data_IF_940489114815
#
_entry.id   IF_940489114815
#
_cell.length_a   1.000
_cell.length_b   1.000
_cell.length_c   1.000
_cell.angle_alpha   90.00
_cell.angle_beta   90.00
_cell.angle_gamma   90.00
#
_symmetry.space_group_name_H-M   'P 1'
#
loop_
_entity.id
_entity.type
_entity.pdbx_description
1 polymer ?
#
# COMPACT_ATOMS: atom_id res chain seq x y z
N UNK A 1 -7.83 21.72 -28.10
CA UNK A 1 -8.03 20.45 -26.93
C UNK A 1 -7.68 19.33 -27.02
N UNK A 2 -5.71 18.95 -27.00
CA UNK A 2 -5.52 17.49 -27.63
C UNK A 2 -5.07 16.56 -26.31
N UNK A 3 -6.15 15.92 -26.47
CA UNK A 3 -6.50 14.69 -24.80
C UNK A 3 -5.56 13.54 -25.25
N UNK A 4 -4.62 13.78 -24.49
CA UNK A 4 -3.80 12.56 -24.34
C UNK A 4 -3.93 11.40 -23.60
N UNK A 5 -4.34 10.35 -24.14
CA UNK A 5 -5.02 8.89 -23.30
C UNK A 5 -3.46 8.86 -22.27
N UNK A 6 -4.06 8.98 -21.08
CA UNK A 6 -3.04 8.28 -20.09
C UNK A 6 -3.08 7.32 -19.70
N UNK A 7 -2.55 6.14 -20.39
CA UNK A 7 -2.34 5.04 -19.64
C UNK A 7 -2.57 5.04 -18.47
N UNK A 8 -3.11 4.37 -18.07
CA UNK A 8 -3.60 4.26 -16.58
C UNK A 8 -2.26 3.69 -15.73
N UNK A 9 -1.74 4.88 -14.71
CA UNK A 9 -0.54 4.87 -14.14
C UNK A 9 -0.73 3.53 -13.17
N UNK A 10 0.57 2.80 -13.49
CA UNK A 10 0.62 1.33 -12.66
C UNK A 10 0.28 1.99 -10.61
N UNK A 11 -0.03 1.34 -10.40
CA UNK A 11 -0.24 0.45 -9.13
C UNK A 11 0.46 -0.22 -8.39
N UNK A 12 1.25 -0.38 -7.31
CA UNK A 12 1.37 -0.92 -5.96
C UNK A 12 0.23 -0.84 -5.08
N UNK A 13 -0.12 -2.09 -4.86
CA UNK A 13 -1.41 -2.42 -4.17
C UNK A 13 -0.72 -3.09 -2.74
N UNK A 14 -1.18 -3.31 -1.40
CA UNK A 14 -1.20 -3.68 -0.14
C UNK A 14 -2.13 -3.81 0.82
N UNK A 15 -2.45 -5.77 0.90
CA UNK A 15 -3.27 -5.60 1.90
C UNK A 15 -2.92 -5.83 2.93
N UNK A 16 -3.25 -5.08 4.49
CA UNK A 16 -2.65 -4.82 5.44
C UNK A 16 -4.29 -5.39 6.33
N UNK A 17 -3.83 -6.32 7.52
CA UNK A 17 -4.85 -6.88 8.36
C UNK A 17 -4.11 -6.27 10.00
N UNK A 18 -5.11 -5.88 10.71
CA UNK A 18 -4.75 -5.70 11.60
C UNK A 18 -5.38 -6.16 12.81
N UNK A 19 -6.26 -7.06 12.39
CA UNK A 19 -6.99 -7.82 13.62
C UNK A 19 -8.49 -7.45 13.68
N UNK A 20 -8.73 -6.24 13.64
CA UNK A 20 -9.68 -5.67 13.35
C UNK A 20 -10.86 -5.34 11.91
N UNK A 21 -9.56 -5.76 11.18
CA UNK A 21 -10.26 -5.70 9.86
C UNK A 21 -9.20 -5.28 8.34
N UNK A 22 -9.74 -5.67 6.93
CA UNK A 22 -8.53 -5.27 5.97
C UNK A 22 -8.71 -3.59 5.07
N UNK A 23 -7.54 -3.53 4.75
CA UNK A 23 -7.54 -2.13 4.58
C UNK A 23 -6.48 -2.21 3.55
N UNK A 24 -6.99 -1.75 2.32
CA UNK A 24 -5.93 -1.83 1.15
C UNK A 24 -4.73 -0.48 0.91
N UNK A 25 -4.04 -0.52 0.73
CA UNK A 25 -3.07 0.55 0.72
C UNK A 25 -2.80 0.73 -0.96
N UNK A 26 -3.26 1.48 -1.45
CA UNK A 26 -2.36 1.45 -2.77
C UNK A 26 -1.64 3.05 -3.38
N UNK A 27 -0.41 2.68 -4.18
CA UNK A 27 0.21 3.78 -4.42
C UNK A 27 0.27 3.69 -5.63
N UNK A 28 -0.38 4.81 -6.24
CA UNK A 28 -0.35 5.45 -7.31
C UNK A 28 0.59 6.15 -8.07
N UNK A 29 1.46 5.34 -9.61
CA UNK A 29 2.26 5.82 -10.37
C UNK A 29 4.31 4.77 -9.81
N UNK A 30 3.79 3.79 -8.60
CA UNK A 30 4.77 3.26 -8.28
C UNK A 30 4.18 1.32 -8.77
N UNK A 31 5.39 0.58 -9.18
CA UNK A 31 5.23 -0.23 -9.28
C UNK A 31 5.78 -1.45 -7.99
N UNK A 32 7.30 -0.83 -7.65
CA UNK A 32 7.97 -1.33 -5.85
C UNK A 32 8.28 -0.47 -5.59
N UNK A 33 7.98 -0.12 -3.68
CA UNK A 33 8.76 0.23 -2.85
C UNK A 33 9.10 -0.66 -2.10
N UNK A 34 10.65 0.20 -2.00
CA UNK A 34 12.11 -0.39 -1.18
C UNK A 34 11.01 -1.10 0.21
N UNK A 35 11.40 -2.52 0.58
CA UNK A 35 11.09 -2.65 1.36
C UNK A 35 9.22 -3.41 1.87
N UNK A 36 8.91 -2.62 1.18
CA UNK A 36 7.46 -3.15 1.27
C UNK A 36 7.39 -4.45 0.43
N UNK A 37 7.37 -5.13 1.76
CA UNK A 37 7.37 -6.55 1.23
C UNK A 37 6.04 -7.41 1.82
N UNK A 38 5.48 -8.67 1.34
CA UNK A 38 4.59 -9.37 2.02
C UNK A 38 5.45 -9.99 3.27
N UNK A 39 4.44 -9.70 4.12
CA UNK A 39 4.63 -10.00 5.92
C UNK A 39 5.48 -9.41 6.50
N UNK A 40 6.14 -7.60 5.73
CA UNK A 40 6.63 -7.36 6.69
C UNK A 40 5.49 -5.89 7.57
N UNK A 41 6.03 -5.94 8.63
CA UNK A 41 4.97 -5.04 9.49
C UNK A 41 5.05 -3.75 9.14
N UNK A 42 4.25 -2.77 8.57
CA UNK A 42 3.51 -1.07 8.36
C UNK A 42 2.76 -0.69 9.30
N UNK A 43 3.39 0.85 9.20
CA UNK A 43 2.46 1.67 9.64
C UNK A 43 2.19 2.34 8.94
N UNK A 44 0.72 2.96 8.13
CA UNK A 44 0.50 3.32 7.24
C UNK A 44 -0.74 4.80 7.76
N UNK A 45 -0.26 5.84 7.38
CA UNK A 45 -1.24 7.39 7.47
C UNK A 45 -1.60 7.56 6.37
N UNK A 46 -3.29 7.82 6.12
CA UNK A 46 -3.75 8.82 5.18
C UNK A 46 -5.35 8.75 5.24
N UNK A 47 -5.99 9.24 4.32
CA UNK A 47 -7.66 9.43 3.81
C UNK A 47 -8.08 8.14 4.02
N UNK A 48 -9.03 7.17 4.45
CA UNK A 48 -9.80 6.22 4.39
C UNK A 48 -11.11 6.34 3.39
N UNK A 49 -11.03 5.67 1.99
CA UNK A 49 -11.86 5.90 1.36
C UNK A 49 -12.79 4.27 1.25
N UNK A 50 -13.63 4.44 0.57
CA UNK A 50 -14.30 3.00 0.26
C UNK A 50 -14.79 2.83 -0.99
N UNK A 51 -13.91 2.58 -2.00
CA UNK A 51 -14.17 2.43 -4.01
C UNK A 51 -14.43 1.07 -3.67
N UNK A 52 -16.06 0.66 -4.51
CA UNK A 52 -16.49 -0.65 -4.20
C UNK A 52 -17.06 -1.16 -2.75
N UNK A 53 -16.85 -0.44 -1.57
CA UNK A 53 -17.09 -1.30 -0.44
C UNK A 53 -15.66 -1.25 0.34
N UNK A 54 -14.70 -1.16 -0.75
CA UNK A 54 -13.49 -1.75 0.15
C UNK A 54 -12.33 -0.48 0.79
N UNK A 55 -12.79 -0.80 1.96
CA UNK A 55 -11.56 0.51 2.64
C UNK A 55 -9.87 0.32 2.09
N UNK A 56 -9.97 1.81 1.72
CA UNK A 56 -8.97 2.28 1.06
C UNK A 56 -8.02 2.98 1.47
N UNK A 57 -6.77 3.03 1.70
CA UNK A 57 -5.98 4.66 1.55
C UNK A 57 -4.88 4.68 0.40
N UNK A 58 -5.26 5.81 -0.80
CA UNK A 58 -4.51 5.93 -1.67
C UNK A 58 -3.08 6.75 -0.94
N UNK A 59 -2.08 6.73 -1.83
CA UNK A 59 -0.51 7.29 -1.38
C UNK A 59 -0.60 7.75 0.17
N UNK A 60 -0.73 6.90 0.73
CA UNK A 60 -0.35 6.78 2.19
C UNK A 60 1.25 7.13 2.67
N UNK A 61 1.51 8.08 3.59
CA UNK A 61 2.69 8.39 4.01
C UNK A 61 3.07 6.59 5.09
N UNK A 62 3.88 6.45 5.35
CA UNK A 62 3.94 4.83 5.47
C UNK A 62 5.75 5.08 6.20
N UNK A 63 5.52 3.93 7.24
CA UNK A 63 6.54 3.65 7.52
C UNK A 63 6.72 1.71 7.79
N UNK A 64 7.54 1.52 7.88
CA UNK A 64 8.09 -0.16 7.87
C UNK A 64 8.82 -0.30 9.30
N UNK A 65 8.69 -1.05 9.82
CA UNK A 65 9.21 -1.97 10.71
C UNK A 65 10.14 -2.55 10.27
N UNK A 66 11.85 -3.11 11.54
CA UNK A 66 12.39 -3.60 10.90
C UNK A 66 12.27 -5.42 10.94
N UNK A 67 12.65 -5.89 9.34
CA UNK A 67 12.70 -6.96 9.29
C UNK A 67 12.77 -7.97 10.47
N UNK A 68 12.12 -8.69 11.01
CA UNK A 68 12.19 -9.33 12.35
C UNK A 68 13.39 -9.83 12.32
N UNK A 69 14.31 -10.08 12.81
CA UNK A 69 16.00 -10.19 13.14
C UNK A 69 16.08 -12.32 12.50
N UNK A 70 16.45 -12.32 11.29
CA UNK A 70 16.20 -13.98 11.32
C UNK A 70 16.70 -14.61 12.51
N UNK A 71 15.60 -15.14 12.73
CA UNK A 71 16.21 -16.42 13.94
C UNK A 71 17.38 -16.79 13.56
N UNK A 72 18.52 -16.22 14.16
CA UNK A 72 19.86 -17.09 13.68
C UNK A 72 19.72 -18.75 13.75
N UNK A 73 19.58 -19.76 12.65
CA UNK A 73 19.79 -20.92 13.15
C UNK A 73 20.71 -21.41 12.37
#
# INVERSE_FOLDING_TARGET
MTLRPRATAPSLEAEVYDGSGLITLVWIGHRRLSGVDVGRPITARGRVTCPEGQATIFNPSYRLFPEPAESSS
#
